data_IF_506223038991
#
_entry.id   IF_506223038991
#
_cell.length_a   1.000
_cell.length_b   1.000
_cell.length_c   1.000
_cell.angle_alpha   90.00
_cell.angle_beta   90.00
_cell.angle_gamma   90.00
#
_symmetry.space_group_name_H-M   'P 1'
#
loop_
_entity.id
_entity.type
_entity.pdbx_description
1 polymer ?
#
# COMPACT_ATOMS: atom_id res chain seq x y z
N UNK A 1 38.49 -56.94 -34.86
CA UNK A 1 37.35 -56.39 -35.40
C UNK A 1 37.14 -55.52 -34.48
N UNK A 2 37.38 -54.35 -34.28
CA UNK A 2 37.25 -52.89 -34.53
C UNK A 2 35.50 -52.58 -34.44
N UNK A 3 34.72 -52.11 -33.63
CA UNK A 3 33.27 -51.76 -34.06
C UNK A 3 33.10 -50.33 -33.11
N UNK A 4 33.28 -48.93 -33.19
CA UNK A 4 32.84 -48.09 -32.80
C UNK A 4 31.76 -47.61 -33.55
N UNK A 5 30.51 -47.02 -32.29
CA UNK A 5 29.53 -46.05 -32.34
C UNK A 5 28.69 -46.50 -31.56
N UNK A 6 28.74 -45.70 -30.34
CA UNK A 6 27.89 -45.31 -29.51
C UNK A 6 28.03 -43.66 -29.43
N UNK A 7 26.93 -42.97 -30.00
CA UNK A 7 26.35 -41.64 -29.63
C UNK A 7 26.18 -41.14 -28.20
N UNK A 8 26.81 -40.79 -27.45
CA UNK A 8 26.51 -39.60 -26.76
C UNK A 8 25.25 -38.87 -26.85
N UNK A 9 24.25 -39.35 -25.92
CA UNK A 9 23.10 -38.38 -26.06
C UNK A 9 23.37 -37.37 -24.66
N UNK A 10 24.16 -35.78 -25.45
CA UNK A 10 23.91 -34.79 -24.72
C UNK A 10 22.63 -34.22 -23.71
N UNK A 11 22.36 -34.97 -23.14
CA UNK A 11 21.51 -34.11 -22.54
C UNK A 11 20.81 -32.87 -22.19
N UNK A 12 20.40 -31.86 -23.40
CA UNK A 12 19.97 -30.79 -23.00
C UNK A 12 19.00 -30.66 -21.67
N UNK A 13 19.62 -30.01 -20.15
CA UNK A 13 18.85 -29.75 -19.58
C UNK A 13 18.31 -28.59 -19.64
N UNK A 14 17.73 -28.49 -20.60
CA UNK A 14 16.61 -27.23 -20.28
C UNK A 14 16.40 -26.86 -19.00
N UNK A 15 16.99 -26.21 -18.31
CA UNK A 15 16.55 -25.75 -17.03
C UNK A 15 15.85 -24.05 -17.59
N UNK A 16 14.78 -24.00 -17.09
CA UNK A 16 13.63 -23.61 -17.71
C UNK A 16 14.03 -22.61 -16.36
N UNK A 17 15.04 -21.80 -16.34
CA UNK A 17 14.83 -20.32 -15.09
C UNK A 17 13.55 -19.54 -14.66
N UNK A 18 12.80 -20.61 -14.22
CA UNK A 18 11.73 -19.88 -13.27
C UNK A 18 12.15 -18.55 -13.09
N UNK A 19 12.14 -17.35 -13.28
CA UNK A 19 12.27 -15.72 -13.14
C UNK A 19 10.82 -15.67 -11.93
N UNK A 20 11.68 -16.07 -10.80
CA UNK A 20 10.90 -15.53 -9.91
C UNK A 20 9.94 -13.88 -9.83
N UNK A 21 9.09 -13.88 -9.48
CA UNK A 21 8.33 -12.82 -10.07
C UNK A 21 7.88 -12.27 -8.22
N UNK A 22 8.46 -11.00 -8.14
CA UNK A 22 8.58 -10.04 -6.43
C UNK A 22 7.34 -9.30 -6.90
N UNK A 23 6.78 -9.27 -5.30
CA UNK A 23 5.18 -8.02 -5.52
C UNK A 23 5.84 -7.30 -4.46
N UNK A 24 5.65 -6.08 -4.66
CA UNK A 24 6.04 -4.97 -3.62
C UNK A 24 4.62 -4.13 -3.61
N UNK A 25 4.22 -3.77 -2.65
CA UNK A 25 2.71 -2.69 -1.97
C UNK A 25 2.85 -1.55 -1.85
N UNK A 26 2.52 -0.94 -2.00
CA UNK A 26 2.53 0.64 -1.41
C UNK A 26 0.99 0.91 -0.91
N UNK A 27 1.16 1.90 0.14
CA UNK A 27 -0.34 2.27 0.32
C UNK A 27 -0.21 4.15 0.88
N UNK A 28 -1.06 4.80 0.64
CA UNK A 28 -1.68 6.10 0.68
C UNK A 28 -3.12 6.57 1.11
N UNK A 29 -3.51 6.64 2.75
CA UNK A 29 -4.75 7.00 2.65
C UNK A 29 -4.59 8.34 3.15
N UNK A 30 -5.99 8.92 2.69
CA UNK A 30 -6.27 10.47 2.66
C UNK A 30 -7.39 10.87 2.94
N UNK A 31 -7.89 12.03 3.35
CA UNK A 31 -8.96 12.46 3.36
C UNK A 31 -9.42 13.55 2.69
N UNK A 32 -10.51 13.92 2.58
CA UNK A 32 -11.08 15.02 2.27
C UNK A 32 -12.22 15.16 0.83
N UNK A 33 -11.53 13.77 0.39
CA UNK A 33 -12.56 13.20 -1.57
C UNK A 33 -13.64 12.57 -1.62
N UNK A 34 -14.52 12.77 -2.05
CA UNK A 34 -15.68 11.81 -2.79
C UNK A 34 -14.68 10.67 -3.54
N UNK A 35 -14.96 9.40 -4.29
CA UNK A 35 -14.74 8.92 -5.18
C UNK A 35 -14.57 9.79 -6.61
N UNK A 36 -15.51 10.52 -6.62
CA UNK A 36 -16.15 10.79 -7.87
C UNK A 36 -14.73 12.39 -7.99
N UNK A 37 -14.37 13.21 -7.40
CA UNK A 37 -13.23 14.03 -7.33
C UNK A 37 -12.12 13.65 -7.35
N UNK A 38 -11.55 12.20 -6.15
CA UNK A 38 -10.63 11.67 -6.17
C UNK A 38 -9.93 11.04 -7.74
N UNK A 39 -11.01 9.82 -8.05
CA UNK A 39 -10.96 9.92 -9.44
C UNK A 39 -10.46 10.71 -10.72
N UNK A 40 -11.07 11.79 -10.59
CA UNK A 40 -10.71 13.08 -11.68
C UNK A 40 -8.70 13.92 -11.16
N UNK A 41 -8.63 13.66 -9.68
CA UNK A 41 -7.33 13.67 -9.51
C UNK A 41 -6.62 13.07 -9.93
N UNK A 42 -6.50 12.08 -9.76
CA UNK A 42 -5.30 10.62 -9.68
C UNK A 42 -5.30 10.45 -11.36
N UNK A 43 -6.50 11.06 -12.01
CA UNK A 43 -6.63 9.94 -13.62
C UNK A 43 -5.44 10.50 -14.54
N UNK A 44 -4.61 11.53 -14.43
CA UNK A 44 -3.25 11.71 -15.00
C UNK A 44 -2.03 10.88 -14.42
N UNK A 45 -2.30 11.12 -12.82
CA UNK A 45 -0.95 10.15 -12.24
C UNK A 45 -1.10 8.37 -12.98
N UNK A 46 -2.72 7.94 -12.61
CA UNK A 46 -3.31 6.97 -13.21
C UNK A 46 -2.65 6.20 -15.06
N UNK A 47 -2.66 6.92 -15.63
CA UNK A 47 -2.53 6.71 -16.99
C UNK A 47 -1.10 6.65 -17.23
N UNK A 48 -0.12 7.10 -16.53
CA UNK A 48 1.21 7.12 -16.25
C UNK A 48 2.26 6.14 -15.32
N UNK A 49 1.51 5.32 -15.03
CA UNK A 49 1.82 4.25 -14.39
C UNK A 49 2.29 3.03 -15.42
N UNK A 50 3.32 2.43 -15.21
CA UNK A 50 4.13 1.29 -16.20
C UNK A 50 2.88 0.61 -15.78
N UNK A 51 2.88 -0.69 -17.23
CA UNK A 51 2.16 -1.98 -16.53
C UNK A 51 2.01 -2.89 -15.62
N UNK A 52 3.39 -2.53 -15.25
CA UNK A 52 3.87 -3.42 -14.33
C UNK A 52 3.16 -3.35 -12.89
N UNK A 53 2.69 -2.17 -12.83
CA UNK A 53 2.08 -1.57 -11.31
C UNK A 53 0.48 -1.28 -11.35
N UNK A 54 -0.32 -1.70 -10.76
CA UNK A 54 -1.58 -2.09 -10.58
C UNK A 54 -2.15 -1.09 -9.60
N UNK A 55 -3.15 0.19 -9.77
CA UNK A 55 -3.78 0.91 -8.87
C UNK A 55 -4.98 0.66 -8.46
N UNK A 56 -5.24 0.75 -7.11
CA UNK A 56 -7.19 0.07 -6.71
C UNK A 56 -7.28 1.56 -5.59
N UNK A 57 -8.50 1.54 -5.69
CA UNK A 57 -9.10 2.78 -5.04
C UNK A 57 -10.14 2.69 -3.70
N UNK A 58 -10.59 2.29 -2.59
CA UNK A 58 -11.41 2.49 -1.78
C UNK A 58 -11.87 3.27 -1.01
N UNK A 59 -12.98 3.92 -0.97
CA UNK A 59 -13.25 5.13 -0.65
C UNK A 59 -14.34 4.43 0.56
N UNK A 60 -14.48 5.20 1.59
CA UNK A 60 -15.26 5.14 2.52
C UNK A 60 -15.37 6.42 3.76
N UNK A 61 -16.53 7.29 3.40
CA UNK A 61 -16.80 8.58 4.42
C UNK A 61 -15.71 9.95 4.29
N UNK A 62 -15.22 9.52 2.87
CA UNK A 62 -14.23 10.29 2.80
C UNK A 62 -12.46 10.65 3.22
N UNK A 63 -12.81 9.21 3.35
CA UNK A 63 -11.33 8.44 3.68
C UNK A 63 -11.05 7.40 2.46
N UNK A 64 -10.52 7.42 2.16
CA UNK A 64 -9.68 6.94 0.54
C UNK A 64 -8.38 6.35 1.10
N UNK A 65 -8.73 4.96 0.59
CA UNK A 65 -7.36 4.44 0.59
C UNK A 65 -6.81 4.10 -0.73
N UNK A 66 -5.67 4.33 -1.14
CA UNK A 66 -5.21 4.28 -2.40
C UNK A 66 -3.80 3.27 -2.65
N UNK A 67 -4.17 2.38 -3.08
CA UNK A 67 -3.25 0.43 -2.88
C UNK A 67 -2.44 0.53 -4.60
N UNK A 68 -1.26 0.86 -4.47
CA UNK A 68 -0.53 0.81 -5.45
C UNK A 68 0.31 -0.88 -5.37
N UNK A 69 0.02 -2.28 -6.39
CA UNK A 69 0.49 -2.83 -6.73
C UNK A 69 1.95 -3.22 -7.40
N UNK A 70 3.01 -3.51 -7.81
CA UNK A 70 3.75 -3.29 -8.95
C UNK A 70 4.28 -5.09 -8.60
N UNK A 71 4.79 -5.50 -9.56
CA UNK A 71 5.33 -6.84 -9.86
C UNK A 71 6.42 -7.12 -11.18
N UNK A 72 7.29 -7.33 -10.64
CA UNK A 72 8.55 -7.39 -11.51
C UNK A 72 9.58 -8.45 -11.27
N UNK A 73 10.44 -8.75 -11.57
CA UNK A 73 11.59 -9.98 -11.16
C UNK A 73 12.90 -9.06 -10.74
N UNK A 74 12.97 -7.43 -10.85
CA UNK A 74 14.06 -7.21 -10.48
C UNK A 74 13.72 -6.63 -8.71
N UNK A 75 13.69 -7.16 -8.26
CA UNK A 75 12.90 -6.71 -6.46
C UNK A 75 13.77 -5.21 -6.10
N UNK A 76 15.31 -5.19 -6.25
CA UNK A 76 15.93 -3.50 -6.28
C UNK A 76 15.19 -2.46 -6.86
N UNK A 77 14.80 -2.71 -8.13
CA UNK A 77 14.38 -1.67 -8.95
C UNK A 77 12.92 -1.56 -9.20
N UNK A 78 12.00 -2.22 -8.68
CA UNK A 78 10.81 -2.21 -8.49
C UNK A 78 10.45 -1.85 -7.36
N UNK A 79 11.28 -1.59 -6.20
CA UNK A 79 11.06 -1.51 -4.79
C UNK A 79 11.65 -0.12 -4.74
N UNK A 80 12.70 0.57 -5.67
CA UNK A 80 12.75 1.84 -5.90
C UNK A 80 11.56 2.66 -6.29
N UNK A 81 11.37 2.05 -7.61
CA UNK A 81 10.36 2.88 -8.52
C UNK A 81 8.92 2.79 -7.20
N UNK A 82 8.33 2.19 -6.73
CA UNK A 82 7.47 1.78 -6.11
C UNK A 82 7.53 3.10 -5.04
N UNK A 83 8.22 3.05 -4.24
CA UNK A 83 8.70 4.02 -3.28
C UNK A 83 8.40 5.53 -4.14
N UNK A 84 9.12 5.70 -5.16
CA UNK A 84 9.19 7.00 -6.17
C UNK A 84 7.35 7.16 -6.30
N UNK A 85 6.76 6.59 -6.56
CA UNK A 85 5.55 6.52 -7.28
C UNK A 85 4.44 6.97 -6.05
N UNK A 86 5.01 6.13 -4.90
CA UNK A 86 3.79 6.38 -3.52
C UNK A 86 3.95 7.33 -3.36
N UNK A 87 5.60 8.19 -3.20
CA UNK A 87 5.49 10.12 -2.66
C UNK A 87 5.19 10.78 -4.17
N UNK A 88 5.94 10.52 -5.54
CA UNK A 88 4.93 11.47 -5.96
C UNK A 88 3.22 11.33 -5.87
N UNK A 89 2.66 10.21 -5.62
CA UNK A 89 1.26 10.04 -5.24
C UNK A 89 0.62 11.04 -4.46
N UNK A 90 1.70 11.15 -3.14
CA UNK A 90 1.79 11.80 -1.63
C UNK A 90 1.90 13.31 -2.07
N UNK A 91 2.86 13.98 -2.70
CA UNK A 91 2.83 15.13 -2.91
C UNK A 91 1.50 15.58 -3.91
N UNK A 92 0.72 14.93 -4.84
CA UNK A 92 -0.39 15.81 -5.56
C UNK A 92 -1.54 16.09 -4.16
N UNK A 93 -1.16 15.45 -2.94
CA UNK A 93 -2.16 15.68 -1.95
C UNK A 93 -1.60 16.26 -0.99
N UNK A 94 -0.37 16.40 -0.59
CA UNK A 94 0.29 17.49 0.49
C UNK A 94 -0.69 17.18 1.66
N UNK A 95 -1.46 17.50 2.46
CA UNK A 95 -1.94 18.39 3.71
C UNK A 95 -2.95 17.04 3.74
N UNK A 96 -3.50 16.51 3.09
CA UNK A 96 -4.91 15.39 2.89
C UNK A 96 -4.20 13.95 3.47
N UNK A 97 -2.97 13.86 3.19
CA UNK A 97 -2.27 12.71 3.49
C UNK A 97 -1.89 12.34 5.30
N UNK A 98 -3.19 11.09 5.56
CA UNK A 98 -3.19 10.96 6.82
C UNK A 98 -2.19 9.77 6.95
N UNK A 99 -2.01 8.62 6.02
CA UNK A 99 -0.73 7.61 6.14
C UNK A 99 0.23 7.59 4.94
N UNK A 100 1.17 6.97 5.00
CA UNK A 100 1.93 6.48 3.48
C UNK A 100 1.73 4.79 4.10
N UNK A 101 1.31 4.20 5.36
CA UNK A 101 1.09 2.74 5.33
C UNK A 101 -0.21 2.55 5.20
N UNK A 102 -0.16 0.92 5.60
CA UNK A 102 -1.82 0.67 5.23
C UNK A 102 -2.29 0.62 7.00
N UNK A 103 -3.01 1.88 7.19
CA UNK A 103 -3.05 2.33 8.86
C UNK A 103 -4.47 2.68 9.22
N UNK A 104 -5.63 2.37 9.70
CA UNK A 104 -6.65 3.39 10.11
C UNK A 104 -6.41 4.70 10.70
N UNK A 105 -7.69 5.40 10.58
CA UNK A 105 -7.67 6.92 10.93
C UNK A 105 -7.35 6.55 12.76
N UNK A 106 -7.95 5.37 13.34
CA UNK A 106 -8.22 5.79 14.64
C UNK A 106 -6.20 4.92 15.31
N UNK A 107 -5.72 4.31 14.45
CA UNK A 107 -4.48 3.97 14.50
C UNK A 107 -3.29 5.08 14.25
N UNK A 108 -3.57 5.95 13.42
CA UNK A 108 -2.65 6.90 13.60
C UNK A 108 -3.02 8.30 14.42
N UNK A 109 -4.10 7.74 15.19
CA UNK A 109 -4.36 8.52 15.70
C UNK A 109 -3.96 8.43 17.41
N UNK A 110 -3.95 7.51 17.58
CA UNK A 110 -3.32 6.59 18.87
C UNK A 110 -2.02 6.44 18.55
N UNK A 111 -0.91 6.25 17.76
CA UNK A 111 0.28 6.53 17.04
C UNK A 111 1.01 8.66 17.91
N UNK A 112 0.01 9.10 17.35
CA UNK A 112 0.10 10.68 17.34
C UNK A 112 0.20 10.91 18.63
N UNK A 113 -0.87 10.36 19.44
CA UNK A 113 -1.16 10.84 20.81
C UNK A 113 0.05 10.56 21.79
N UNK A 114 0.02 9.09 21.34
CA UNK A 114 0.98 8.48 22.31
C UNK A 114 2.66 8.78 21.97
N UNK A 115 3.06 9.12 20.80
CA UNK A 115 4.21 10.10 20.37
C UNK A 115 4.22 11.33 21.01
N UNK A 116 3.09 12.23 21.10
CA UNK A 116 3.02 13.42 21.57
C UNK A 116 3.02 13.94 22.99
N UNK A 117 2.64 12.34 24.01
CA UNK A 117 2.46 11.88 24.89
C UNK A 117 1.14 13.30 25.69
N UNK A 118 -0.04 12.73 24.73
CA UNK A 118 -1.19 13.37 24.60
C UNK A 118 -2.59 12.28 25.17
N UNK A 119 -3.35 12.48 25.72
CA UNK A 119 -4.62 11.78 25.52
C UNK A 119 -5.83 12.44 25.53
N UNK A 120 -7.00 11.41 24.72
CA UNK A 120 -8.30 12.20 24.59
C UNK A 120 -9.48 11.60 25.20
N UNK A 121 -10.05 11.95 25.27
CA UNK A 121 -11.52 11.72 25.78
C UNK A 121 -12.50 12.06 24.90
N UNK A 122 -13.39 11.75 25.12
CA UNK A 122 -14.73 12.12 24.37
C UNK A 122 -16.60 12.07 24.84
N UNK A 123 -16.87 12.53 24.73
CA UNK A 123 -18.50 12.68 25.23
C UNK A 123 -19.47 12.53 23.89
N UNK A 124 -20.22 11.34 24.18
CA UNK A 124 -21.12 11.09 22.35
C UNK A 124 -23.00 11.28 22.99
N UNK A 125 -23.17 11.46 21.62
CA UNK A 125 -24.63 11.37 21.75
C UNK A 125 -25.08 10.88 20.64
N UNK A 126 -25.36 11.48 19.38
CA UNK A 126 -26.05 11.04 18.18
C UNK A 126 -25.00 9.51 17.31
N UNK A 127 -23.91 9.73 17.90
CA UNK A 127 -23.09 8.70 17.58
C UNK A 127 -23.15 7.16 18.17
N UNK A 128 -23.77 7.51 19.24
CA UNK A 128 -24.03 5.95 20.68
C UNK A 128 -22.33 5.39 21.00
N UNK A 129 -21.48 6.32 21.04
CA UNK A 129 -20.68 5.40 21.35
C UNK A 129 -19.23 5.18 20.77
N UNK A 130 -19.66 5.30 19.43
CA UNK A 130 -19.13 4.84 18.01
C UNK A 130 -17.47 4.96 18.12
N UNK A 131 -17.80 7.13 18.37
CA UNK A 131 -15.77 6.94 18.50
C UNK A 131 -15.30 6.48 19.22
N UNK A 132 -15.31 6.58 20.74
CA UNK A 132 -15.23 5.95 21.67
C UNK A 132 -14.72 4.42 21.23
N UNK A 133 -15.87 3.56 20.62
CA UNK A 133 -15.49 2.20 20.35
C UNK A 133 -14.59 1.83 19.22
N UNK A 134 -14.36 2.79 18.06
CA UNK A 134 -13.27 2.59 17.09
C UNK A 134 -12.02 2.88 17.51
N UNK A 135 -12.41 3.96 18.63
CA UNK A 135 -10.64 4.10 19.62
C UNK A 135 -10.28 2.84 20.17
N UNK A 136 -11.18 2.58 20.93
CA UNK A 136 -10.69 1.25 21.98
C UNK A 136 -10.25 -0.27 21.46
N UNK A 137 -11.03 0.04 20.09
CA UNK A 137 -10.32 -1.44 19.21
C UNK A 137 -9.04 -1.37 18.99
N UNK A 138 -8.40 -0.39 19.33
CA UNK A 138 -6.69 -0.02 18.81
C UNK A 138 -5.97 -0.82 20.40
N UNK A 139 -5.17 -1.68 20.17
CA UNK A 139 -4.65 -2.25 21.19
C UNK A 139 -3.65 -1.15 21.56
N UNK A 140 -3.45 -0.88 23.16
CA UNK A 140 -2.79 -0.16 23.43
C UNK A 140 -3.45 1.44 24.24
N UNK A 141 -4.51 1.67 23.20
CA UNK A 141 -5.63 2.80 23.45
C UNK A 141 -5.53 3.41 24.89
N UNK A 142 -5.84 2.47 26.29
CA UNK A 142 -5.23 2.46 27.01
C UNK A 142 -4.34 3.54 27.92
N UNK A 143 -3.48 3.95 26.81
CA UNK A 143 -2.20 4.61 27.19
C UNK A 143 -2.63 6.53 26.45
N UNK A 144 -3.47 6.47 26.35
CA UNK A 144 -3.77 7.52 25.66
C UNK A 144 -5.27 8.42 25.88
N UNK A 145 -6.59 7.18 25.86
CA UNK A 145 -7.93 7.24 26.13
C UNK A 145 -8.65 6.29 27.27
#
# INVERSE_FOLDING_TARGET
>A
MFNPKSPLLMSENNASAHTEMNTEIRYLVIYGYTSRELAKVIKHFKLHLPEYVKMTVRTQSLVSRITLTGVDNKVELLRFNMNRFQQMLADIFSEEVISMQDKTLPQVLGELLTERELSVSCAESCTGGNIAHRIVQIPGSSAYF
#
